data_IF_323331285243
#
_entry.id   IF_323331285243
#
_cell.length_a   1.000
_cell.length_b   1.000
_cell.length_c   1.000
_cell.angle_alpha   90.00
_cell.angle_beta   90.00
_cell.angle_gamma   90.00
#
_symmetry.space_group_name_H-M   'P 1'
#
loop_
_entity.id
_entity.type
_entity.pdbx_description
1 polymer ?
#
# COMPACT_ATOMS: atom_id res chain seq x y z
N UNK A 1 1.35 -14.62 22.63
CA UNK A 1 1.42 -13.46 21.61
C UNK A 1 -0.58 -13.30 21.52
N UNK A 2 -0.80 -11.91 21.27
CA UNK A 2 -2.30 -11.64 21.55
C UNK A 2 -2.55 -11.90 19.64
N UNK A 3 -3.26 -12.67 19.40
CA UNK A 3 -4.00 -12.92 18.16
C UNK A 3 -4.03 -11.12 17.82
N UNK A 4 -4.55 -10.07 18.04
CA UNK A 4 -4.37 -8.91 17.41
C UNK A 4 -3.19 -8.30 17.14
N UNK A 5 -2.19 -8.23 18.15
CA UNK A 5 -0.71 -7.87 18.13
C UNK A 5 -0.32 -8.53 16.61
N UNK A 6 -0.80 -9.27 16.74
CA UNK A 6 0.36 -10.03 15.27
C UNK A 6 -0.47 -9.59 13.90
N UNK A 7 -2.20 -9.55 13.90
CA UNK A 7 -2.40 -8.97 12.81
C UNK A 7 -2.39 -7.66 12.64
N UNK A 8 -1.96 -6.77 13.60
CA UNK A 8 -1.56 -5.36 13.66
C UNK A 8 -0.08 -5.14 13.17
N UNK A 9 0.49 -6.31 13.70
CA UNK A 9 2.18 -6.41 13.26
C UNK A 9 2.12 -6.43 11.51
N UNK A 10 1.25 -8.03 11.45
CA UNK A 10 1.25 -8.25 10.13
C UNK A 10 1.27 -7.30 9.12
N UNK A 11 -0.36 -6.80 9.24
CA UNK A 11 -1.00 -5.22 8.70
C UNK A 11 0.15 -3.88 8.64
N UNK A 12 0.76 -3.83 9.62
CA UNK A 12 2.05 -2.48 9.26
C UNK A 12 3.26 -2.79 8.80
N UNK A 13 3.79 -4.27 8.84
CA UNK A 13 4.80 -4.27 8.16
C UNK A 13 4.58 -5.70 6.95
N UNK A 14 3.75 -5.28 6.57
CA UNK A 14 3.26 -6.38 5.55
C UNK A 14 3.26 -5.42 4.15
N UNK A 15 3.60 -5.99 3.16
CA UNK A 15 3.44 -5.41 1.43
C UNK A 15 2.30 -5.14 1.11
N UNK A 16 2.07 -4.32 0.01
CA UNK A 16 0.80 -3.30 -0.34
C UNK A 16 -0.08 -4.59 -0.40
N UNK A 17 0.17 -5.75 -1.01
CA UNK A 17 -0.84 -6.42 -1.38
C UNK A 17 -1.37 -7.29 -0.19
N UNK A 18 -0.75 -7.48 0.67
CA UNK A 18 -1.48 -8.00 2.26
C UNK A 18 -2.19 -6.90 2.88
N UNK A 19 -1.89 -5.83 2.45
CA UNK A 19 -2.66 -4.46 3.17
C UNK A 19 -4.07 -4.46 1.82
N UNK A 20 -3.97 -4.61 0.77
CA UNK A 20 -5.28 -4.71 -0.07
C UNK A 20 -6.04 -5.71 0.53
N UNK A 21 -5.46 -6.67 1.02
CA UNK A 21 -6.30 -8.40 1.16
C UNK A 21 -7.32 -7.91 2.81
N UNK A 22 -6.15 -7.17 3.44
CA UNK A 22 -6.47 -6.93 4.76
C UNK A 22 -7.47 -5.82 5.04
N UNK A 23 -7.66 -4.79 4.10
CA UNK A 23 -8.48 -3.87 3.62
C UNK A 23 -9.70 -4.73 3.39
N UNK A 24 -9.97 -5.11 2.25
CA UNK A 24 -11.25 -6.11 1.45
C UNK A 24 -11.75 -7.10 2.91
N UNK A 25 -10.96 -7.89 3.53
CA UNK A 25 -11.70 -8.55 4.15
C UNK A 25 -11.94 -8.14 5.70
N UNK A 26 -11.63 -7.00 5.63
CA UNK A 26 -12.07 -5.63 6.60
C UNK A 26 -13.24 -5.48 6.74
N UNK A 27 -13.30 -4.92 5.34
CA UNK A 27 -14.27 -4.25 4.52
C UNK A 27 -15.96 -5.36 4.37
N UNK A 28 -15.49 -6.76 4.17
CA UNK A 28 -16.34 -7.58 4.36
C UNK A 28 -16.97 -8.15 5.61
N UNK A 29 -16.58 -7.84 6.26
CA UNK A 29 -16.29 -8.19 8.27
C UNK A 29 -17.38 -7.08 8.05
N UNK A 30 -17.30 -6.03 8.10
CA UNK A 30 -18.12 -4.81 8.52
C UNK A 30 -19.01 -4.62 8.17
N UNK A 31 -19.49 -5.09 6.62
CA UNK A 31 -20.47 -4.38 6.22
C UNK A 31 -21.42 -5.79 6.17
N UNK A 32 -20.95 -7.11 6.39
CA UNK A 32 -21.70 -8.29 6.19
C UNK A 32 -22.29 -8.30 7.83
N UNK A 33 -21.08 -7.84 9.26
CA UNK A 33 -22.22 -7.85 10.47
C UNK A 33 -23.07 -6.66 10.50
N UNK A 34 -23.01 -5.49 9.54
CA UNK A 34 -23.70 -4.10 9.74
C UNK A 34 -25.18 -4.72 9.38
N UNK A 35 -25.08 -5.47 7.80
CA UNK A 35 -26.24 -5.73 7.29
C UNK A 35 -27.21 -7.16 8.61
N UNK A 36 -26.31 -7.77 8.94
CA UNK A 36 -26.75 -8.70 9.77
C UNK A 36 -27.82 -8.46 10.47
N UNK A 37 -26.97 -7.45 11.46
CA UNK A 37 -27.46 -6.36 12.39
C UNK A 37 -29.03 -5.97 12.15
N UNK A 38 -29.05 -5.01 10.99
CA UNK A 38 -30.01 -4.38 10.11
C UNK A 38 -31.22 -4.85 10.15
N UNK A 39 -30.55 -6.89 9.37
CA UNK A 39 -32.04 -7.73 9.29
C UNK A 39 -32.54 -8.10 10.87
N UNK A 40 -31.67 -8.40 11.35
CA UNK A 40 -31.54 -8.61 12.98
C UNK A 40 -33.56 -7.75 13.59
N UNK A 41 -33.33 -6.35 13.08
CA UNK A 41 -33.75 -5.32 13.81
C UNK A 41 -35.26 -5.02 12.42
N UNK A 42 -35.36 -6.12 11.82
CA UNK A 42 -36.43 -5.62 10.50
C UNK A 42 -35.98 -4.44 9.68
N UNK A 43 -35.00 -4.18 9.70
CA UNK A 43 -34.74 -2.93 9.15
C UNK A 43 -34.07 -2.71 7.26
N UNK A 44 -34.83 -2.39 6.42
CA UNK A 44 -34.05 -2.48 5.08
C UNK A 44 -33.03 -1.70 5.01
N UNK A 45 -32.07 -2.62 4.87
CA UNK A 45 -30.40 -2.67 4.56
C UNK A 45 -30.37 -2.64 3.20
N UNK A 46 -31.14 -1.97 2.03
CA UNK A 46 -31.00 -2.30 0.64
C UNK A 46 -30.35 -0.57 0.77
N UNK A 47 -30.54 0.10 0.69
CA UNK A 47 -30.10 1.69 1.15
C UNK A 47 -28.68 1.35 1.23
N UNK A 48 -27.98 0.35 2.02
CA UNK A 48 -26.61 0.79 2.39
C UNK A 48 -25.60 -0.07 0.93
N UNK A 49 -26.47 -0.83 -0.08
CA UNK A 49 -25.97 -0.99 -0.75
C UNK A 49 -25.86 -0.27 -2.03
N UNK A 50 -26.55 0.71 -2.07
CA UNK A 50 -26.61 2.19 -2.86
C UNK A 50 -25.19 3.08 -2.36
N UNK A 51 -25.17 3.08 -1.86
CA UNK A 51 -23.99 3.96 -1.02
C UNK A 51 -22.49 3.29 -1.06
N UNK A 52 -22.73 1.70 -1.36
CA UNK A 52 -21.39 1.26 -1.55
C UNK A 52 -21.21 0.00 -2.82
N UNK A 53 -22.30 -0.10 -3.52
CA UNK A 53 -22.41 -0.87 -5.11
C UNK A 53 -22.06 -0.06 -6.11
N UNK A 54 -21.31 0.43 -7.25
CA UNK A 54 -21.77 0.91 -7.73
C UNK A 54 -23.18 1.11 -9.12
N UNK A 55 -23.81 1.71 -8.86
CA UNK A 55 -25.36 2.01 -9.66
C UNK A 55 -25.36 2.17 -11.70
N UNK A 56 -25.86 1.34 -12.72
CA UNK A 56 -25.45 1.16 -13.74
C UNK A 56 -26.54 2.22 -13.90
N UNK A 57 -27.55 3.14 -13.44
CA UNK A 57 -28.47 4.36 -13.71
C UNK A 57 -27.26 5.75 -13.75
N UNK A 58 -26.96 6.41 -14.31
CA UNK A 58 -26.04 7.38 -14.83
C UNK A 58 -26.68 8.66 -13.66
N UNK A 59 -27.64 8.45 -13.45
CA UNK A 59 -28.18 9.85 -12.27
C UNK A 59 -28.05 9.59 -11.22
N UNK A 60 -27.90 8.01 -10.60
CA UNK A 60 -27.27 7.70 -9.37
C UNK A 60 -26.19 7.60 -9.36
N UNK A 61 -25.45 7.48 -10.42
CA UNK A 61 -24.28 7.38 -10.48
C UNK A 61 -23.75 8.80 -9.96
N UNK A 62 -24.39 10.09 -10.25
CA UNK A 62 -23.83 11.53 -10.12
C UNK A 62 -23.63 11.81 -8.86
N UNK A 63 -25.19 10.83 -8.19
CA UNK A 63 -24.85 11.22 -6.89
C UNK A 63 -24.35 10.23 -5.70
N UNK A 64 -24.10 9.31 -6.25
CA UNK A 64 -22.89 8.22 -5.70
C UNK A 64 -21.23 8.16 -6.57
N UNK A 65 -20.89 9.00 -6.91
CA UNK A 65 -19.78 8.90 -7.73
C UNK A 65 -18.32 8.14 -6.96
N UNK A 66 -18.10 8.25 -5.79
CA UNK A 66 -17.19 7.54 -5.01
C UNK A 66 -17.39 6.29 -4.82
N UNK A 67 -18.54 5.40 -5.38
CA UNK A 67 -19.44 4.19 -5.79
C UNK A 67 -18.26 3.61 -6.34
N UNK A 68 -17.82 4.17 -7.39
CA UNK A 68 -16.89 3.95 -8.66
C UNK A 68 -15.17 3.34 -7.73
N UNK A 69 -15.06 3.74 -6.32
CA UNK A 69 -13.95 3.15 -5.80
C UNK A 69 -14.48 1.91 -4.63
N UNK A 70 -15.31 2.62 -4.00
CA UNK A 70 -16.11 1.74 -2.71
C UNK A 70 -16.34 0.26 -3.12
N UNK A 71 -16.94 -0.18 -4.40
CA UNK A 71 -17.54 -1.05 -4.89
C UNK A 71 -16.51 -2.02 -4.61
N UNK A 72 -14.90 -2.37 -5.49
CA UNK A 72 -14.12 -3.07 -4.90
C UNK A 72 -13.61 -3.41 -4.09
N UNK A 73 -14.45 -2.89 -3.22
CA UNK A 73 -13.66 -4.06 -1.60
C UNK A 73 -15.36 -4.50 -0.70
N UNK A 74 -16.74 -4.14 -1.67
CA UNK A 74 -17.91 -4.82 -0.96
C UNK A 74 -17.60 -6.25 -2.03
N UNK A 75 -17.68 -7.49 -1.16
CA UNK A 75 -18.11 -8.66 -1.51
C UNK A 75 -19.82 -9.36 -0.72
N UNK A 76 -20.36 -9.94 -1.28
CA UNK A 76 -21.40 -10.98 -1.20
C UNK A 76 -21.23 -12.40 -1.10
N UNK A 77 -20.96 -12.42 0.14
CA UNK A 77 -20.99 -14.12 0.25
C UNK A 77 -19.71 -14.48 0.80
N UNK A 78 -19.33 -15.01 1.34
CA UNK A 78 -17.84 -15.75 1.90
C UNK A 78 -17.11 -16.08 0.30
N UNK A 79 -17.64 -17.42 -0.11
CA UNK A 79 -16.83 -17.79 -1.12
C UNK A 79 -16.41 -16.53 -2.45
N UNK A 80 -17.16 -15.42 -2.40
CA UNK A 80 -17.18 -14.35 -3.83
C UNK A 80 -15.90 -13.39 -2.69
N UNK A 81 -15.52 -13.43 -1.99
CA UNK A 81 -14.61 -12.71 -1.15
C UNK A 81 -13.18 -13.85 -1.09
N UNK A 82 -13.36 -14.69 -0.68
CA UNK A 82 -12.43 -15.88 -0.52
C UNK A 82 -11.50 -16.10 -2.39
N UNK A 83 -12.22 -16.42 -2.89
CA UNK A 83 -11.77 -16.67 -4.77
C UNK A 83 -11.25 -15.19 -5.06
N UNK A 84 -11.40 -14.05 -4.95
CA UNK A 84 -11.22 -12.77 -4.97
C UNK A 84 -9.76 -12.56 -4.40
N UNK A 85 -9.95 -12.64 -2.69
CA UNK A 85 -8.44 -12.72 -1.95
C UNK A 85 -7.33 -13.69 -2.67
N UNK A 86 -7.82 -15.17 -2.73
CA UNK A 86 -6.60 -15.66 -3.31
C UNK A 86 -6.61 -15.54 -4.83
N UNK A 87 -7.41 -15.08 -5.42
CA UNK A 87 -6.57 -14.08 -7.30
C UNK A 87 -5.72 -13.29 -6.87
N UNK A 88 -5.81 -12.83 -5.82
CA UNK A 88 -5.26 -11.71 -5.74
C UNK A 88 -4.03 -11.58 -5.33
N UNK A 89 -3.70 -12.79 -4.14
CA UNK A 89 -2.54 -13.07 -3.25
C UNK A 89 -2.08 -13.93 -4.50
N UNK A 90 -2.21 -14.41 -5.37
CA UNK A 90 -1.55 -15.31 -6.06
C UNK A 90 -0.56 -14.34 -7.67
N UNK A 91 -1.79 -13.97 -8.08
CA UNK A 91 -1.76 -12.98 -9.24
C UNK A 91 -1.00 -11.50 -8.63
N UNK A 92 -1.33 -11.01 -7.50
CA UNK A 92 -0.43 -10.03 -6.79
C UNK A 92 0.92 -10.35 -6.27
N UNK A 93 1.31 -11.63 -6.24
CA UNK A 93 2.62 -11.84 -5.76
C UNK A 93 3.73 -11.92 -7.24
N UNK A 94 3.04 -12.31 -8.40
CA UNK A 94 3.33 -12.94 -9.68
C UNK A 94 4.13 -11.05 -10.14
N UNK A 95 2.44 -10.78 -9.97
CA UNK A 95 3.05 -8.83 -10.54
C UNK A 95 3.83 -8.18 -10.10
N UNK A 96 4.23 -8.45 -8.40
CA UNK A 96 4.94 -7.71 -7.85
C UNK A 96 6.44 -8.42 -8.05
N UNK A 97 6.91 -9.14 -8.84
CA UNK A 97 8.21 -9.69 -9.60
C UNK A 97 8.79 -8.82 -10.49
N UNK A 98 7.86 -7.96 -11.45
CA UNK A 98 7.97 -6.91 -12.77
C UNK A 98 7.77 -5.90 -12.09
N UNK A 99 6.72 -5.80 -10.96
CA UNK A 99 6.33 -4.28 -11.11
C UNK A 99 6.28 -3.61 -9.20
N UNK A 100 6.61 -2.46 -8.87
CA UNK A 100 6.28 -2.14 -7.80
C UNK A 100 4.67 -2.25 -7.10
N UNK A 101 5.30 -1.86 -5.63
CA UNK A 101 3.84 -2.27 -4.96
C UNK A 101 2.86 -1.00 -5.01
N UNK A 102 4.03 0.03 -5.35
CA UNK A 102 2.84 1.35 -5.72
C UNK A 102 1.87 1.30 -7.24
N UNK A 103 2.62 0.31 -8.31
CA UNK A 103 2.04 -0.20 -9.32
C UNK A 103 0.76 -0.72 -8.81
N UNK A 104 0.99 -1.81 -7.99
CA UNK A 104 0.17 -2.66 -7.82
C UNK A 104 -1.16 -2.12 -7.39
N UNK A 105 -1.00 -1.23 -6.24
CA UNK A 105 -2.18 -0.58 -5.74
C UNK A 105 -2.93 0.32 -6.75
N UNK A 106 -1.96 1.11 -7.32
CA UNK A 106 -2.27 1.92 -8.45
C UNK A 106 -3.32 1.31 -9.45
N UNK A 107 -2.75 -0.07 -9.97
CA UNK A 107 -3.48 -0.45 -10.86
C UNK A 107 -4.80 -1.37 -10.67
N UNK A 108 -4.71 -1.87 -9.18
CA UNK A 108 -5.94 -2.46 -8.74
C UNK A 108 -7.10 -0.89 -8.34
N UNK A 109 -6.69 -0.43 -8.27
CA UNK A 109 -7.46 1.17 -8.44
C UNK A 109 -8.10 1.53 -10.03
N UNK A 110 -6.95 2.25 -10.47
CA UNK A 110 -7.22 2.34 -11.69
C UNK A 110 -8.68 1.27 -13.08
N UNK A 111 -7.45 0.12 -12.75
CA UNK A 111 -8.68 -1.35 -13.45
C UNK A 111 -9.69 -1.17 -12.94
N UNK A 112 -10.00 -1.12 -11.51
CA UNK A 112 -11.57 -1.18 -10.68
C UNK A 112 -12.32 0.02 -11.52
N UNK A 113 -11.89 1.00 -11.65
CA UNK A 113 -12.96 2.40 -11.85
C UNK A 113 -13.20 2.05 -13.22
N UNK A 114 -11.78 1.39 -13.96
CA UNK A 114 -12.55 1.64 -15.62
C UNK A 114 -13.11 0.41 -16.08
N UNK A 115 -13.37 -0.90 -15.15
CA UNK A 115 -14.19 -1.86 -15.08
C UNK A 115 -15.44 -1.19 -14.59
N UNK A 116 -15.40 -0.36 -13.72
CA UNK A 116 -16.89 0.01 -13.30
C UNK A 116 -17.23 1.13 -14.57
N UNK A 117 -16.64 2.05 -15.11
CA UNK A 117 -16.99 3.13 -16.08
C UNK A 117 -17.30 2.01 -17.46
N UNK A 118 -16.65 0.92 -17.70
CA UNK A 118 -17.35 0.13 -18.88
C UNK A 118 -18.51 -0.23 -18.95
N UNK A 119 -18.60 -0.70 -17.32
CA UNK A 119 -20.07 -1.75 -16.75
C UNK A 119 -21.07 -0.42 -17.00
N UNK A 120 -21.23 0.59 -16.18
CA UNK A 120 -22.07 1.88 -17.00
C UNK A 120 -22.45 1.86 -18.35
N UNK A 121 -21.02 2.05 -19.27
CA UNK A 121 -20.79 2.54 -20.75
C UNK A 121 -22.13 1.20 -21.32
N UNK A 122 -21.82 -0.17 -20.69
CA UNK A 122 -22.68 -1.28 -21.60
C UNK A 122 -23.65 -1.14 -21.27
N UNK A 123 -24.43 -1.16 -19.73
CA UNK A 123 -25.87 -0.98 -19.36
C UNK A 123 -26.44 0.11 -19.62
N UNK A 124 -25.88 1.11 -20.31
CA UNK A 124 -26.56 2.46 -21.07
C UNK A 124 -26.65 2.49 -22.34
N UNK A 125 -25.67 1.96 -23.28
CA UNK A 125 -25.51 1.57 -24.52
C UNK A 125 -26.27 0.73 -25.31
N UNK A 126 -26.18 -0.73 -24.86
CA UNK A 126 -26.83 -2.15 -24.87
C UNK A 126 -28.45 -2.52 -24.82
N UNK A 127 -29.09 -2.31 -25.49
CA UNK A 127 -30.75 -1.75 -25.55
C UNK A 127 -30.88 -3.23 -24.62
N UNK A 128 -29.94 -4.89 -24.43
CA UNK A 128 -30.08 -5.68 -23.73
C UNK A 128 -30.63 -5.25 -22.03
N UNK A 129 -29.69 -4.23 -21.77
CA UNK A 129 -29.48 -3.92 -20.39
C UNK A 129 -30.64 -2.97 -19.91
N UNK A 130 -31.72 -2.39 -21.21
CA UNK A 130 -32.24 -1.06 -20.62
C UNK A 130 -33.42 -1.25 -19.44
N UNK A 131 -33.92 -2.78 -19.37
CA UNK A 131 -35.42 -3.45 -18.93
C UNK A 131 -34.64 -2.72 -17.23
N UNK A 132 -33.25 -3.11 -16.71
CA UNK A 132 -32.15 -3.39 -16.18
C UNK A 132 -31.63 -2.50 -15.12
N UNK A 133 -31.42 -1.22 -15.62
CA UNK A 133 -30.66 -0.24 -16.20
C UNK A 133 -30.66 0.62 -14.88
N UNK A 134 -31.70 0.80 -14.42
CA UNK A 134 -31.94 1.67 -12.87
C UNK A 134 -32.31 0.60 -12.18
N UNK A 135 -32.16 -0.37 -12.01
CA UNK A 135 -31.85 -1.11 -10.84
C UNK A 135 -30.65 -1.85 -10.64
N UNK A 136 -29.90 -2.09 -11.40
CA UNK A 136 -28.55 -2.75 -11.46
C UNK A 136 -27.48 -2.45 -10.65
N UNK A 137 -26.94 -3.03 -9.47
CA UNK A 137 -26.27 -2.19 -8.98
C UNK A 137 -24.24 -3.48 -8.74
N UNK A 138 -23.51 -3.23 -9.24
CA UNK A 138 -22.26 -3.83 -9.37
C UNK A 138 -21.45 -3.89 -8.09
N UNK A 139 -20.99 -4.95 -7.70
CA UNK A 139 -19.85 -4.67 -6.77
C UNK A 139 -18.34 -6.27 -7.16
N UNK A 140 -18.07 -5.90 -6.37
CA UNK A 140 -16.39 -6.72 -6.10
C UNK A 140 -15.24 -6.19 -6.84
N UNK A 141 -14.34 -6.40 -5.89
CA UNK A 141 -12.80 -6.57 -6.19
C UNK A 141 -12.24 -7.17 -7.96
N UNK A 142 -13.14 -8.04 -8.25
CA UNK A 142 -12.73 -9.02 -9.63
C UNK A 142 -12.30 -8.31 -10.85
N UNK A 143 -12.96 -7.07 -11.06
CA UNK A 143 -12.37 -6.20 -12.26
C UNK A 143 -11.35 -5.64 -12.32
N UNK A 144 -10.69 -5.00 -10.59
CA UNK A 144 -9.62 -4.35 -10.01
C UNK A 144 -8.65 -5.78 -10.40
N UNK A 145 -8.68 -6.79 -10.11
CA UNK A 145 -7.89 -8.05 -10.20
C UNK A 145 -7.65 -8.68 -11.15
N UNK A 146 -8.60 -8.55 -11.97
CA UNK A 146 -8.32 -8.63 -13.67
C UNK A 146 -7.78 -8.11 -14.14
N UNK A 147 -7.53 -6.33 -14.32
CA UNK A 147 -6.31 -5.77 -14.46
C UNK A 147 -5.34 -6.18 -13.83
N UNK A 148 -4.52 -6.87 -12.78
CA UNK A 148 -3.77 -7.12 -12.07
C UNK A 148 -3.19 -8.66 -13.11
N UNK A 149 -4.03 -9.44 -13.31
CA UNK A 149 -4.49 -10.58 -13.62
C UNK A 149 -3.59 -10.31 -15.33
N UNK A 150 -4.66 -9.68 -16.39
CA UNK A 150 -3.86 -9.59 -17.89
C UNK A 150 -2.21 -8.47 -18.17
N UNK A 151 -2.52 -8.12 -16.86
CA UNK A 151 -1.18 -6.98 -16.79
C UNK A 151 0.10 -8.02 -16.50
N UNK A 152 -0.04 -8.72 -15.80
CA UNK A 152 1.06 -10.00 -15.57
C UNK A 152 1.31 -11.13 -16.28
N UNK A 153 0.05 -11.53 -17.23
CA UNK A 153 -0.12 -12.23 -18.19
C UNK A 153 0.67 -11.71 -19.47
N UNK A 154 0.23 -10.35 -19.95
CA UNK A 154 1.13 -10.32 -20.76
C UNK A 154 2.64 -9.90 -20.96
N UNK A 155 3.41 -9.27 -19.33
CA UNK A 155 3.96 -9.22 -19.10
C UNK A 155 5.26 -10.20 -19.12
N UNK A 156 4.67 -11.54 -18.64
CA UNK A 156 5.29 -12.65 -18.09
C UNK A 156 4.57 -14.16 -19.09
N UNK A 157 4.49 -14.05 -19.98
CA UNK A 157 3.15 -15.05 -20.86
C UNK A 157 3.57 -16.30 -20.69
N UNK A 158 4.96 -16.78 -20.52
CA UNK A 158 5.51 -18.11 -20.31
C UNK A 158 5.31 -18.72 -18.44
N UNK A 159 5.40 -17.74 -18.15
CA UNK A 159 5.22 -18.22 -16.65
C UNK A 159 3.92 -18.88 -16.37
N UNK A 160 4.82 -20.12 -15.34
CA UNK A 160 3.36 -21.32 -14.79
C UNK A 160 3.04 -21.16 -13.80
N UNK A 161 1.72 -21.03 -13.50
CA UNK A 161 1.42 -21.53 -12.23
C UNK A 161 0.66 -22.84 -12.08
N UNK A 162 0.75 -22.98 -10.80
CA UNK A 162 0.43 -24.95 -10.45
C UNK A 162 -1.12 -24.44 -10.03
N UNK A 163 -2.13 -24.85 -10.61
CA UNK A 163 -3.66 -25.02 -10.44
C UNK A 163 -4.06 -26.38 -9.84
N UNK A 164 -4.80 -26.39 -8.86
CA UNK A 164 -5.41 -27.61 -8.53
C UNK A 164 -5.87 -28.24 -9.26
N UNK A 165 -5.71 -29.45 -9.38
CA UNK A 165 -6.61 -30.73 -10.60
C UNK A 165 -5.89 -30.57 -12.21
N UNK A 166 -5.30 -29.18 -12.42
CA UNK A 166 -4.66 -28.69 -14.13
C UNK A 166 -3.39 -29.06 -14.24
N UNK A 167 -2.70 -28.86 -12.83
CA UNK A 167 -1.47 -28.80 -12.58
C UNK A 167 -1.05 -27.58 -13.19
N UNK A 168 0.63 -27.65 -14.22
CA UNK A 168 1.12 -26.04 -14.34
C UNK A 168 0.51 -25.74 -15.66
N UNK A 169 0.06 -24.30 -15.71
CA UNK A 169 -0.55 -24.08 -17.05
C UNK A 169 0.25 -22.23 -16.72
N UNK A 170 0.46 -22.20 -18.13
CA UNK A 170 0.89 -21.09 -18.30
C UNK A 170 0.14 -19.82 -18.30
N UNK A 171 0.29 -18.55 -17.76
CA UNK A 171 -0.40 -17.75 -17.26
C UNK A 171 -1.09 -16.78 -18.68
N UNK A 172 -0.83 -16.92 -20.43
CA UNK A 172 -1.30 -16.25 -21.06
C UNK A 172 -2.55 -17.53 -21.23
N UNK A 173 -2.86 -18.52 -21.06
CA UNK A 173 -3.87 -19.19 -21.26
C UNK A 173 -4.87 -18.90 -20.04
N UNK A 174 -4.42 -19.11 -19.03
CA UNK A 174 -5.56 -18.78 -18.11
C UNK A 174 -5.85 -16.99 -18.31
N UNK A 175 -5.62 -16.06 -18.66
CA UNK A 175 -5.70 -14.86 -19.27
C UNK A 175 -6.51 -15.29 -20.53
N UNK A 176 -6.54 -15.85 -21.46
CA UNK A 176 -7.66 -16.37 -22.22
C UNK A 176 -8.62 -16.64 -21.92
N UNK A 177 -8.36 -18.27 -21.42
CA UNK A 177 -9.89 -18.99 -20.39
C UNK A 177 -10.96 -17.55 -19.61
N UNK A 178 -10.20 -16.74 -18.94
CA UNK A 178 -10.48 -15.30 -18.40
C UNK A 178 -11.32 -14.94 -18.75
N UNK A 179 -10.87 -13.90 -19.88
CA UNK A 179 -11.65 -13.57 -21.08
C UNK A 179 -12.70 -14.10 -21.50
N UNK A 180 -12.16 -15.07 -22.07
CA UNK A 180 -13.36 -15.51 -22.57
C UNK A 180 -14.74 -16.05 -22.02
N UNK A 181 -14.22 -16.93 -20.86
CA UNK A 181 -15.07 -17.03 -19.94
C UNK A 181 -16.17 -15.65 -19.60
N UNK A 182 -15.65 -14.66 -19.27
CA UNK A 182 -16.05 -13.23 -19.21
C UNK A 182 -17.21 -13.10 -20.08
N UNK A 183 -16.52 -13.01 -21.39
CA UNK A 183 -17.41 -12.73 -22.61
C UNK A 183 -18.38 -13.51 -22.66
N UNK A 184 -18.55 -14.98 -22.67
CA UNK A 184 -19.78 -15.84 -22.44
C UNK A 184 -20.75 -15.16 -21.55
N UNK A 185 -20.15 -14.49 -20.82
CA UNK A 185 -21.13 -14.78 -19.24
C UNK A 185 -21.55 -12.96 -19.47
N UNK A 186 -21.61 -12.83 -20.07
CA UNK A 186 -22.33 -10.95 -20.31
C UNK A 186 -23.75 -11.11 -20.23
N UNK A 187 -24.27 -12.08 -20.89
CA UNK A 187 -25.64 -12.27 -21.12
C UNK A 187 -26.33 -12.92 -19.55
N UNK A 188 -25.29 -13.57 -18.70
CA UNK A 188 -25.86 -14.18 -17.93
C UNK A 188 -26.39 -13.29 -16.06
N UNK A 189 -27.17 -14.09 -15.18
CA UNK A 189 -27.13 -13.29 -14.19
C UNK A 189 -26.66 -12.06 -13.54
N UNK A 190 -24.96 -13.03 -13.77
CA UNK A 190 -23.88 -12.54 -13.64
C UNK A 190 -23.51 -11.35 -14.53
N UNK A 191 -24.39 -10.83 -15.09
CA UNK A 191 -23.63 -10.11 -16.54
C UNK A 191 -22.58 -8.66 -16.81
N UNK A 192 -23.00 -7.80 -14.90
CA UNK A 192 -22.35 -6.89 -14.91
C UNK A 192 -21.04 -7.02 -14.34
N UNK A 193 -20.96 -7.89 -13.45
CA UNK A 193 -19.33 -8.44 -13.17
C UNK A 193 -18.61 -9.81 -14.14
N UNK A 194 -19.40 -10.05 -15.33
CA UNK A 194 -18.38 -10.18 -16.46
C UNK A 194 -18.23 -9.12 -17.32
N UNK A 195 -19.02 -8.01 -17.52
CA UNK A 195 -18.79 -6.66 -17.95
C UNK A 195 -17.24 -6.01 -17.28
N UNK A 196 -17.54 -5.81 -16.03
CA UNK A 196 -16.47 -5.19 -15.23
C UNK A 196 -15.10 -5.94 -15.57
N UNK A 197 -15.13 -7.68 -15.71
CA UNK A 197 -14.02 -8.11 -15.81
C UNK A 197 -13.83 -7.92 -17.04
N UNK A 198 -13.88 -8.28 -18.12
CA UNK A 198 -13.80 -7.15 -19.50
C UNK A 198 -13.05 -5.48 -19.59
N UNK A 199 -13.92 -4.77 -18.88
CA UNK A 199 -13.54 -3.47 -18.45
C UNK A 199 -11.96 -3.32 -17.82
N UNK A 200 -11.95 -4.31 -16.76
CA UNK A 200 -10.87 -4.60 -16.18
C UNK A 200 -9.49 -5.16 -17.48
N UNK A 201 -9.66 -6.46 -18.02
CA UNK A 201 -8.82 -6.77 -19.10
C UNK A 201 -8.00 -5.62 -19.71
N UNK A 202 -9.45 -4.78 -20.20
CA UNK A 202 -9.07 -3.93 -20.93
C UNK A 202 -7.76 -2.79 -20.40
N UNK A 203 -8.11 -2.59 -19.18
CA UNK A 203 -7.80 -1.81 -18.32
C UNK A 203 -5.96 -2.15 -17.90
N UNK A 204 -5.66 -3.71 -18.05
CA UNK A 204 -4.67 -3.95 -17.43
C UNK A 204 -3.42 -4.13 -18.70
N UNK A 205 -4.47 -4.02 -20.10
CA UNK A 205 -3.59 -4.67 -21.29
C UNK A 205 -3.11 -2.95 -21.30
N UNK A 206 -3.98 -2.14 -21.23
CA UNK A 206 -3.82 -0.51 -21.61
C UNK A 206 -2.18 -0.05 -20.81
N UNK A 207 -2.50 -0.38 -19.37
CA UNK A 207 -1.03 -0.25 -18.54
C UNK A 207 -0.09 -1.04 -19.10
N UNK A 208 0.20 -1.67 -19.19
CA UNK A 208 1.08 -2.62 -20.34
C UNK A 208 1.50 -1.79 -21.54
N UNK A 209 0.75 -1.50 -22.24
CA UNK A 209 1.10 -0.86 -23.28
C UNK A 209 2.17 0.49 -23.30
N UNK A 210 1.13 1.40 -22.39
CA UNK A 210 1.34 2.44 -22.11
C UNK A 210 2.81 2.64 -21.38
N UNK A 211 3.60 1.33 -20.14
CA UNK A 211 4.61 1.38 -19.50
C UNK A 211 5.12 1.15 -20.74
N UNK A 212 5.40 0.31 -21.64
CA UNK A 212 5.90 -0.21 -22.82
C UNK A 212 6.42 1.23 -23.45
N UNK A 213 5.86 1.98 -23.44
CA UNK A 213 5.59 4.18 -23.62
C UNK A 213 6.70 4.50 -23.00
N UNK A 214 6.90 4.18 -21.92
CA UNK A 214 7.61 5.28 -20.50
C UNK A 214 6.09 5.78 -20.26
N UNK A 215 4.89 5.71 -20.31
CA UNK A 215 4.35 6.31 -19.23
C UNK A 215 3.52 5.44 -18.50
N UNK A 216 3.70 5.72 -17.09
CA UNK A 216 3.50 4.62 -16.18
C UNK A 216 1.46 5.70 -15.49
N UNK A 217 0.62 5.27 -16.05
CA UNK A 217 -1.36 5.60 -15.79
C UNK A 217 -1.13 5.85 -14.11
N UNK A 218 -0.63 4.57 -13.10
CA UNK A 218 -0.63 4.32 -11.92
C UNK A 218 -0.28 5.93 -11.09
N UNK A 219 0.86 6.46 -11.59
CA UNK A 219 1.72 7.59 -11.16
C UNK A 219 0.36 8.72 -10.46
N UNK A 220 -0.72 9.01 -11.18
CA UNK A 220 -1.83 9.98 -10.60
C UNK A 220 -2.14 9.40 -9.63
N UNK A 221 -2.65 8.16 -9.59
CA UNK A 221 -3.33 7.77 -8.02
C UNK A 221 -2.70 7.71 -7.13
N UNK A 222 -1.42 7.07 -7.75
CA UNK A 222 -0.16 7.12 -6.21
C UNK A 222 0.34 8.36 -5.61
N UNK A 223 0.18 9.92 -6.49
CA UNK A 223 0.48 11.20 -6.19
C UNK A 223 -0.50 11.46 -5.07
N UNK A 224 -2.04 11.03 -5.21
CA UNK A 224 -2.83 11.71 -4.47
C UNK A 224 -3.05 10.30 -3.19
N UNK A 225 -2.15 8.97 -3.31
CA UNK A 225 -2.69 8.85 -2.00
C UNK A 225 -0.62 8.87 -0.91
N UNK A 226 -0.08 9.00 -1.79
CA UNK A 226 1.15 9.70 -0.87
C UNK A 226 0.36 11.32 -0.17
N UNK A 227 -0.29 12.22 -1.20
CA UNK A 227 -0.90 13.54 -0.62
C UNK A 227 -1.74 13.07 0.33
N UNK A 228 -2.29 12.23 0.84
CA UNK A 228 -3.75 12.19 1.54
C UNK A 228 -2.78 11.07 2.90
N UNK A 229 -1.37 10.12 2.55
CA UNK A 229 -1.28 9.96 3.15
C UNK A 229 -0.31 10.79 3.84
N UNK A 230 0.59 12.24 3.33
CA UNK A 230 1.31 13.19 4.13
C UNK A 230 0.41 14.07 5.22
N UNK A 231 -0.87 14.02 4.88
CA UNK A 231 -1.64 14.63 5.57
C UNK A 231 -1.98 14.22 7.07
N UNK A 232 -1.92 12.82 7.18
CA UNK A 232 -1.86 12.52 8.21
C UNK A 232 -0.39 12.18 9.21
N UNK A 233 0.32 12.59 8.21
CA UNK A 233 1.77 11.92 8.85
C UNK A 233 2.30 13.10 9.97
N UNK A 234 2.39 13.11 11.03
CA UNK A 234 3.10 13.95 11.91
C UNK A 234 4.32 14.64 11.31
N UNK A 235 4.06 15.90 11.64
CA UNK A 235 4.89 16.85 11.04
C UNK A 235 6.72 16.42 11.69
N UNK A 236 7.40 15.56 11.01
CA UNK A 236 8.62 15.49 12.04
C UNK A 236 9.31 17.02 11.95
N UNK A 237 9.41 17.61 13.47
CA UNK A 237 9.94 18.58 13.88
C UNK A 237 11.58 18.79 12.65
N UNK A 238 11.37 19.22 12.20
CA UNK A 238 12.95 19.78 11.26
C UNK A 238 13.34 20.79 12.57
N UNK A 239 14.41 19.82 13.19
CA UNK A 239 15.41 20.48 14.43
C UNK A 239 17.00 21.65 13.39
N UNK A 240 16.26 22.39 13.55
CA UNK A 240 17.05 23.50 12.45
C UNK A 240 18.37 23.41 13.57
N UNK A 241 19.48 22.70 12.37
CA UNK A 241 21.10 22.76 13.23
C UNK A 241 21.13 23.85 13.88
N UNK A 242 21.43 24.28 15.33
CA UNK A 242 21.99 25.91 15.58
C UNK A 242 22.97 26.42 14.83
N UNK A 243 22.76 27.42 14.03
CA UNK A 243 24.33 27.92 13.63
C UNK A 243 25.10 28.14 14.75
N UNK A 244 25.14 28.12 15.49
CA UNK A 244 26.03 28.82 16.74
C UNK A 244 26.52 27.28 17.07
N UNK A 245 26.24 26.45 16.72
CA UNK A 245 26.73 25.08 17.61
C UNK A 245 27.70 24.56 16.27
N UNK A 246 28.71 25.29 15.74
CA UNK A 246 29.59 25.01 15.26
C UNK A 246 30.35 25.54 15.89
N UNK A 247 30.73 24.31 17.01
CA UNK A 247 32.10 23.97 17.42
C UNK A 247 32.84 23.54 16.83
N UNK A 248 34.02 24.23 16.28
CA UNK A 248 34.62 23.75 15.20
C UNK A 248 35.16 22.40 15.58
N UNK A 249 35.46 21.41 15.52
CA UNK A 249 35.48 20.05 15.09
C UNK A 249 37.59 20.13 14.82
N UNK A 250 37.72 20.39 16.48
CA UNK A 250 38.87 19.92 16.30
C UNK A 250 39.78 19.27 15.22
N UNK A 251 40.58 19.41 14.57
CA UNK A 251 41.04 18.08 13.76
C UNK A 251 41.73 17.20 14.69
N UNK A 252 41.53 15.62 14.79
CA UNK A 252 42.43 14.89 15.39
C UNK A 252 43.19 15.36 15.85
N UNK A 253 44.63 15.67 14.76
CA UNK A 253 45.65 16.21 15.02
C UNK A 253 45.70 17.38 16.22
N UNK A 254 44.89 17.96 16.01
CA UNK A 254 44.68 19.36 17.17
C UNK A 254 44.81 18.40 18.33
N UNK A 255 43.35 17.95 18.73
CA UNK A 255 42.94 17.04 20.07
C UNK A 255 44.27 16.47 20.00
N UNK A 256 44.93 15.57 19.95
CA UNK A 256 45.57 14.91 20.49
C UNK A 256 47.25 15.68 20.42
N UNK A 257 47.40 16.45 20.03
CA UNK A 257 48.59 17.65 20.31
C UNK A 257 48.07 18.20 21.42
N UNK A 258 46.61 18.65 21.94
CA UNK A 258 46.44 18.94 23.05
C UNK A 258 46.16 18.59 24.04
N UNK A 259 46.08 17.23 23.89
CA UNK A 259 46.22 16.26 24.67
C UNK A 259 47.40 15.92 25.42
N UNK A 260 48.06 15.55 24.31
CA UNK A 260 49.75 15.60 24.94
C UNK A 260 50.43 16.70 25.58
N UNK A 261 49.82 17.63 25.38
CA UNK A 261 51.01 18.97 26.15
C UNK A 261 50.25 19.39 27.62
N UNK A 262 48.87 18.67 27.98
CA UNK A 262 48.16 18.21 29.21
C UNK A 262 48.93 17.57 29.86
N UNK A 263 49.16 16.64 29.06
CA UNK A 263 50.03 15.25 29.86
C UNK A 263 51.32 15.59 30.77
N UNK A 264 52.38 16.51 29.13
CA UNK A 264 53.62 16.91 29.67
C UNK A 264 53.49 17.93 31.15
N UNK A 265 52.39 18.69 30.91
CA UNK A 265 52.41 19.72 31.88
C UNK A 265 52.15 18.79 33.63
N UNK A 266 51.18 17.80 33.56
CA UNK A 266 50.84 17.07 34.48
C UNK A 266 51.89 16.29 34.80
N UNK A 267 52.85 15.18 33.91
CA UNK A 267 54.07 14.72 34.55
C UNK A 267 55.48 15.79 35.04
N UNK A 268 55.08 17.38 34.26
CA UNK A 268 56.26 18.47 34.76
C UNK A 268 55.68 18.76 36.38
N UNK A 269 54.78 18.80 36.75
CA UNK A 269 54.03 18.85 38.16
C UNK A 269 54.20 17.58 39.18
N UNK A 270 54.32 16.53 38.44
CA UNK A 270 54.55 15.06 39.90
C UNK A 270 55.53 14.61 39.85
N UNK A 271 56.50 15.61 38.23
CA UNK A 271 58.53 15.55 39.10
C UNK A 271 58.49 16.67 40.24
N UNK A 272 58.14 17.66 39.91
CA UNK A 272 58.23 18.94 40.82
C UNK A 272 57.76 18.63 42.41
N UNK A 273 56.64 17.40 42.37
CA UNK A 273 55.94 16.86 43.69
C UNK A 273 57.14 15.63 44.12
N UNK A 274 57.65 15.16 43.28
CA UNK A 274 58.78 14.14 43.29
C UNK A 274 60.21 14.16 44.09
N UNK A 275 60.34 15.64 43.26
CA UNK A 275 61.71 16.42 44.34
C UNK A 275 61.60 17.78 44.99
N UNK A 276 60.48 18.32 45.32
CA UNK A 276 60.76 19.36 46.07
C UNK A 276 59.07 19.07 47.14
N UNK A 277 58.71 18.08 47.25
CA UNK A 277 57.39 18.01 47.93
C UNK A 277 55.97 18.95 47.31
N UNK A 278 54.77 18.36 47.79
CA UNK A 278 53.53 18.79 48.07
C UNK A 278 53.11 20.33 47.81
N UNK A 279 53.69 20.78 48.95
CA UNK A 279 53.91 22.29 48.93
C UNK A 279 54.68 23.47 48.63
N UNK A 280 55.87 22.51 47.07
CA UNK A 280 56.19 23.62 46.36
C UNK A 280 55.12 23.90 45.13
N UNK A 281 54.42 23.03 45.19
CA UNK A 281 53.36 24.05 44.30
C UNK A 281 52.43 25.03 44.44
N UNK A 282 52.41 25.78 43.27
CA UNK A 282 51.92 27.22 42.72
C UNK A 282 50.44 26.73 43.54
N UNK A 283 49.71 27.87 43.31
CA UNK A 283 47.97 27.80 43.77
C UNK A 283 47.64 27.43 42.37
N UNK A 284 48.41 27.77 41.28
CA UNK A 284 47.60 27.52 39.89
C UNK A 284 47.69 25.88 39.37
N UNK A 285 49.13 25.05 39.66
CA UNK A 285 49.77 23.63 39.67
C UNK A 285 48.68 22.71 40.02
N UNK A 286 48.38 23.54 41.68
CA UNK A 286 47.38 22.23 42.41
C UNK A 286 46.28 22.77 41.81
N UNK A 287 45.72 23.79 41.81
CA UNK A 287 44.44 23.21 40.64
C UNK A 287 44.36 22.59 39.51
N UNK A 288 45.32 22.96 38.77
CA UNK A 288 45.09 21.71 37.55
C UNK A 288 45.61 20.62 37.86
N UNK A 289 46.20 20.25 38.39
CA UNK A 289 46.13 18.54 39.44
C UNK A 289 44.91 18.21 40.00
N UNK A 290 44.33 19.06 40.35
CA UNK A 290 42.57 19.10 41.36
C UNK A 290 41.76 18.56 39.42
N UNK A 291 41.80 19.34 38.59
CA UNK A 291 41.23 18.87 37.40
C UNK A 291 41.12 17.71 36.67
N UNK A 292 41.86 17.67 36.71
CA UNK A 292 42.30 16.04 36.48
C UNK A 292 42.42 14.63 36.74
N UNK A 293 42.25 15.36 38.03
CA UNK A 293 42.02 14.09 39.43
C UNK A 293 40.24 13.75 39.10
N UNK A 294 39.50 14.90 38.77
CA UNK A 294 38.11 14.78 38.37
C UNK A 294 37.55 13.80 37.50
N UNK A 295 38.33 13.73 36.56
CA UNK A 295 37.68 13.50 34.99
C UNK A 295 38.10 11.47 34.31
N UNK A 296 38.76 11.33 35.64
CA UNK A 296 38.74 9.96 35.61
C UNK A 296 37.70 9.06 36.29
#
# INVERSE_FOLDING_TARGET
MNIFENLKQTFQQGSALIKLIYINAGAFIVLSLLENILKLFNLQGDFLWLYFKVPSDLTQLMYHAWTLITYMFVHEGFLHIFFNMLCLFWFGKIFLMSFSEKQLVGLYLVGGIVAALFYVAAYNIFPYYAPVVHQSLMLGASGSIMAIIIATAIQTPNMEMRLLFLGNVKLKYIAIVAILSSFFGITSDNGGGQLAHLGGALAGYIFIVSLRQGKDLTKGVSRILDTIHNLFRPRKLKVKPNPHRRKTRMNDAEYNANKARKMAEIDKILDKIKSSGYESLSTEEKKRLFEQGNKN
#
